data_IF_054223441881
#
_entry.id   IF_054223441881
#
_cell.length_a   1.000
_cell.length_b   1.000
_cell.length_c   1.000
_cell.angle_alpha   90.00
_cell.angle_beta   90.00
_cell.angle_gamma   90.00
#
_symmetry.space_group_name_H-M   'P 1'
#
loop_
_entity.id
_entity.type
_entity.pdbx_description
1 polymer ?
#
# COMPACT_ATOMS: atom_id res chain seq x y z
N UNK A 1 -21.56 -20.58 -36.54
CA UNK A 1 -20.56 -21.09 -35.88
C UNK A 1 -19.36 -21.43 -35.56
N UNK A 2 -18.72 -21.15 -36.56
CA UNK A 2 -16.73 -20.66 -37.09
C UNK A 2 -16.11 -19.73 -35.84
N UNK A 3 -16.98 -18.69 -36.08
CA UNK A 3 -16.59 -17.38 -35.10
C UNK A 3 -16.38 -17.50 -33.61
N UNK A 4 -18.24 -17.91 -33.27
CA UNK A 4 -17.71 -18.55 -31.94
C UNK A 4 -16.65 -19.47 -31.38
N UNK A 5 -16.05 -20.31 -31.98
CA UNK A 5 -14.68 -21.21 -31.32
C UNK A 5 -13.75 -20.11 -31.63
N UNK A 6 -13.40 -18.88 -32.07
CA UNK A 6 -12.17 -17.91 -31.85
C UNK A 6 -12.38 -17.17 -30.72
N UNK A 7 -13.84 -17.19 -30.52
CA UNK A 7 -14.39 -15.84 -29.36
C UNK A 7 -13.91 -16.62 -28.26
N UNK A 8 -14.45 -17.71 -27.75
CA UNK A 8 -13.80 -18.41 -26.02
C UNK A 8 -12.18 -18.19 -26.07
N UNK A 9 -11.76 -18.91 -26.32
CA UNK A 9 -10.55 -18.93 -26.38
C UNK A 9 -9.63 -17.55 -26.63
N UNK A 10 -9.99 -16.66 -27.03
CA UNK A 10 -9.40 -14.94 -27.31
C UNK A 10 -10.30 -14.53 -25.70
N UNK A 11 -11.32 -14.69 -25.49
CA UNK A 11 -12.14 -13.95 -24.29
C UNK A 11 -11.55 -14.91 -22.83
N UNK A 12 -10.87 -15.82 -22.59
CA UNK A 12 -9.96 -16.57 -22.00
C UNK A 12 -8.74 -16.09 -21.87
N UNK A 13 -7.65 -15.60 -23.28
CA UNK A 13 -6.64 -15.17 -23.49
C UNK A 13 -6.43 -13.70 -22.57
N UNK A 14 -7.50 -12.57 -22.64
CA UNK A 14 -7.94 -11.43 -22.58
C UNK A 14 -8.36 -11.71 -20.93
N UNK A 15 -9.38 -12.19 -20.25
CA UNK A 15 -9.49 -12.14 -18.69
C UNK A 15 -8.10 -12.75 -18.50
N UNK A 16 -7.40 -13.60 -18.79
CA UNK A 16 -6.20 -14.25 -17.65
C UNK A 16 -4.64 -12.87 -17.84
N UNK A 17 -4.69 -11.91 -19.27
CA UNK A 17 -4.03 -10.98 -19.21
C UNK A 17 -4.28 -10.13 -17.98
N UNK A 18 -5.29 -9.46 -18.30
CA UNK A 18 -5.95 -8.73 -17.33
C UNK A 18 -5.43 -8.80 -16.00
N UNK A 19 -5.94 -10.01 -15.57
CA UNK A 19 -6.18 -10.48 -14.35
C UNK A 19 -4.40 -10.58 -13.60
N UNK A 20 -3.24 -11.10 -14.45
CA UNK A 20 -2.03 -10.63 -14.28
C UNK A 20 -1.58 -9.31 -14.24
N UNK A 21 -1.97 -8.46 -15.63
CA UNK A 21 -1.52 -7.05 -15.45
C UNK A 21 -2.09 -6.56 -13.86
N UNK A 22 -3.75 -6.79 -13.54
CA UNK A 22 -3.92 -6.15 -12.31
C UNK A 22 -3.50 -6.35 -11.31
N UNK A 23 -2.89 -7.63 -11.06
CA UNK A 23 -1.75 -8.02 -9.82
C UNK A 23 -0.47 -7.75 -9.79
N UNK A 24 -0.13 -6.81 -11.33
CA UNK A 24 1.20 -6.28 -10.65
C UNK A 24 1.08 -4.89 -10.73
N UNK A 25 -0.06 -4.33 -10.58
CA UNK A 25 -0.27 -2.87 -10.50
C UNK A 25 -0.15 -2.52 -9.27
N UNK A 26 0.85 -2.06 -8.30
CA UNK A 26 1.33 -1.24 -7.00
C UNK A 26 -0.51 -0.56 -6.91
N UNK A 27 -1.05 -0.41 -5.72
CA UNK A 27 -1.93 0.24 -5.23
C UNK A 27 -2.22 0.27 -3.78
N UNK A 28 -3.14 1.08 -3.28
CA UNK A 28 -2.75 1.86 -1.32
C UNK A 28 -4.16 -0.03 -0.67
N UNK A 29 -3.45 -0.02 -0.20
CA UNK A 29 -4.19 -1.02 0.54
C UNK A 29 -4.80 -0.57 1.85
N UNK A 30 -6.18 -1.15 2.04
CA UNK A 30 -7.01 -0.55 3.00
C UNK A 30 -6.34 -0.52 4.21
N UNK A 31 -7.45 0.43 5.25
CA UNK A 31 -5.92 0.25 6.83
C UNK A 31 -6.75 -0.97 7.74
N UNK A 32 -7.87 -1.51 6.80
CA UNK A 32 -8.29 -2.82 7.84
C UNK A 32 -7.34 -3.65 7.49
N UNK A 33 -6.39 -4.26 6.69
CA UNK A 33 -5.38 -5.21 5.99
C UNK A 33 -4.31 -4.84 6.33
N UNK A 34 -3.87 -3.46 7.04
CA UNK A 34 -2.66 -3.22 7.93
C UNK A 34 -2.86 -3.68 8.93
N UNK A 35 -2.05 -4.74 9.38
CA UNK A 35 -2.00 -5.27 11.30
C UNK A 35 -0.67 -6.35 11.93
N UNK A 36 0.35 -5.33 12.49
CA UNK A 36 0.37 -4.18 13.58
C UNK A 36 0.73 -3.41 12.82
N UNK A 37 0.47 -1.92 13.45
CA UNK A 37 1.05 -0.96 12.45
C UNK A 37 1.91 -0.07 13.73
N UNK A 38 3.29 -0.01 13.66
CA UNK A 38 3.86 0.37 13.97
C UNK A 38 4.66 2.31 13.66
N UNK A 39 4.53 3.03 14.40
CA UNK A 39 5.15 4.33 14.06
C UNK A 39 6.25 4.81 14.89
N UNK A 40 7.18 5.21 15.03
CA UNK A 40 8.19 5.49 15.74
C UNK A 40 9.22 6.74 15.45
N UNK A 41 9.71 7.91 15.64
CA UNK A 41 10.26 8.74 15.48
C UNK A 41 12.22 8.81 16.03
N UNK A 42 13.07 8.46 15.19
CA UNK A 42 14.59 8.31 15.52
C UNK A 42 15.40 8.78 14.56
N UNK A 43 16.34 9.46 14.89
CA UNK A 43 17.05 9.87 14.71
C UNK A 43 16.94 11.10 13.45
N UNK A 44 15.18 12.21 13.20
CA UNK A 44 15.09 12.53 12.17
C UNK A 44 14.65 12.06 11.37
N UNK A 45 13.98 11.03 11.56
CA UNK A 45 13.31 9.90 9.97
C UNK A 45 12.29 9.35 11.09
N UNK A 46 11.08 9.06 10.27
CA UNK A 46 9.50 8.42 10.61
C UNK A 46 10.18 6.85 10.47
N UNK A 47 9.87 6.07 11.63
CA UNK A 47 9.71 4.75 10.58
C UNK A 47 8.85 3.90 10.88
N UNK A 48 8.32 3.57 10.24
CA UNK A 48 7.14 3.12 9.82
C UNK A 48 7.35 1.23 9.43
N UNK A 49 6.68 0.55 10.11
CA UNK A 49 6.81 -0.76 10.32
C UNK A 49 5.39 -1.25 10.37
N UNK A 50 5.27 -2.71 10.45
CA UNK A 50 3.94 -3.34 9.57
C UNK A 50 3.69 -4.33 9.35
N UNK A 51 2.87 -5.71 9.08
CA UNK A 51 2.37 -6.41 8.22
C UNK A 51 1.28 -6.34 7.52
N UNK A 52 1.20 -7.18 6.14
CA UNK A 52 -0.12 -7.13 6.13
C UNK A 52 -1.15 -8.32 6.76
N UNK A 53 -2.39 -8.60 6.66
CA UNK A 53 -3.44 -9.48 6.86
C UNK A 53 -3.17 -10.81 6.35
N UNK A 54 -2.80 -10.40 4.87
CA UNK A 54 -3.10 -11.82 3.46
C UNK A 54 -1.62 -11.54 3.81
N UNK A 55 -1.03 -12.99 3.93
CA UNK A 55 0.31 -13.24 3.59
C UNK A 55 0.61 -13.24 1.95
N UNK A 56 -0.50 -13.17 0.67
CA UNK A 56 -0.18 -13.46 -0.20
C UNK A 56 -0.22 -11.36 -1.15
N UNK A 57 -0.35 -10.47 0.36
CA UNK A 57 0.35 -9.08 -0.44
C UNK A 57 1.64 -9.00 -0.04
N UNK A 58 1.85 -8.58 -0.99
CA UNK A 58 3.61 -8.20 -0.98
C UNK A 58 3.35 -6.46 -1.21
N UNK A 59 4.42 -6.08 -0.31
CA UNK A 59 4.67 -4.64 -0.35
C UNK A 59 5.11 -3.95 -1.51
N UNK A 60 4.65 -2.86 -1.91
CA UNK A 60 5.07 -2.52 -3.53
C UNK A 60 5.35 -0.78 -3.15
N UNK A 61 5.58 -0.38 -2.01
CA UNK A 61 6.01 1.03 -1.60
C UNK A 61 5.16 1.89 -0.62
N UNK A 62 5.11 2.99 -0.90
CA UNK A 62 4.30 3.97 -0.27
C UNK A 62 4.95 5.47 -0.63
N UNK A 63 3.11 6.35 -0.71
CA UNK A 63 3.03 7.67 -0.88
C UNK A 63 2.82 8.20 0.37
N UNK A 64 3.28 9.80 0.75
CA UNK A 64 3.50 10.65 1.67
C UNK A 64 3.18 12.16 0.90
N UNK A 65 2.29 12.45 2.21
CA UNK A 65 2.47 14.01 1.62
C UNK A 65 2.47 14.88 3.27
N UNK A 66 3.06 16.47 3.28
CA UNK A 66 3.16 16.49 4.68
C UNK A 66 2.28 18.08 4.20
N UNK A 67 1.27 18.51 5.15
CA UNK A 67 0.49 19.30 5.22
C UNK A 67 0.39 19.91 6.31
N UNK A 68 0.73 21.29 6.64
CA UNK A 68 0.57 22.24 7.87
C UNK A 68 0.77 21.64 9.26
N UNK A 69 1.84 20.46 8.98
CA UNK A 69 2.71 19.61 9.94
C UNK A 69 1.91 18.42 9.97
N UNK A 70 0.96 17.93 9.31
CA UNK A 70 0.00 16.66 9.21
C UNK A 70 0.35 15.70 8.28
N UNK A 71 1.37 14.71 8.62
CA UNK A 71 1.78 13.85 7.77
C UNK A 71 0.50 13.19 7.49
N UNK A 72 0.36 12.52 5.74
CA UNK A 72 -1.01 11.90 5.55
C UNK A 72 0.15 10.72 4.79
N UNK A 73 -0.16 9.09 5.18
CA UNK A 73 0.82 8.35 4.19
C UNK A 73 -0.11 6.94 3.64
N UNK A 74 -0.02 6.57 2.53
CA UNK A 74 -0.57 5.52 2.12
C UNK A 74 0.72 4.37 1.51
N UNK A 75 0.51 3.39 2.20
CA UNK A 75 0.84 1.97 1.99
C UNK A 75 0.64 1.36 0.67
N UNK A 76 1.33 1.43 -0.56
CA UNK A 76 1.27 0.34 -1.44
C UNK A 76 1.29 -0.96 -1.39
N UNK A 77 0.72 -1.83 -1.82
CA UNK A 77 0.69 -3.79 -2.10
C UNK A 77 0.62 -3.94 -3.69
N UNK A 78 0.92 -5.24 -3.96
CA UNK A 78 0.75 -5.80 -5.12
C UNK A 78 0.60 -7.25 -5.49
N UNK A 79 -0.09 -8.29 -5.31
CA UNK A 79 0.07 -9.12 -5.39
C UNK A 79 1.05 -10.44 -6.21
N UNK A 80 1.63 -9.70 -7.05
CA UNK A 80 2.64 -10.87 -8.14
C UNK A 80 3.87 -9.78 -7.60
N UNK A 81 4.01 -8.72 -7.66
CA UNK A 81 5.24 -7.84 -8.04
C UNK A 81 5.32 -7.24 -6.60
N UNK A 82 6.95 -7.26 -5.64
CA UNK A 82 6.97 -6.38 -4.72
C UNK A 82 7.36 -7.43 -3.47
N UNK A 83 8.10 -7.26 -1.74
CA UNK A 83 9.06 -7.63 -1.23
C UNK A 83 7.73 -8.56 -0.68
N UNK A 84 7.78 -9.87 -0.37
CA UNK A 84 7.10 -11.30 0.10
C UNK A 84 7.34 -10.61 1.74
N UNK A 85 6.05 -10.62 2.45
CA UNK A 85 5.95 -10.24 3.80
C UNK A 85 6.08 -8.68 4.19
N UNK A 86 5.67 -8.14 5.42
CA UNK A 86 5.63 -6.87 6.13
C UNK A 86 6.36 -5.77 5.03
N UNK A 87 5.92 -4.39 6.07
CA UNK A 87 6.72 -3.39 5.56
C UNK A 87 7.34 -2.79 6.47
N UNK A 88 8.73 -2.27 6.19
CA UNK A 88 9.72 -1.31 7.15
C UNK A 88 10.32 -0.62 6.43
N UNK A 89 10.16 0.50 6.44
CA UNK A 89 11.05 2.14 6.09
C UNK A 89 10.93 3.15 6.66
N UNK A 90 12.16 4.19 5.87
CA UNK A 90 12.15 5.05 6.49
C UNK A 90 11.76 6.47 5.79
N UNK A 91 11.05 7.26 6.47
CA UNK A 91 10.30 8.92 5.39
C UNK A 91 11.70 9.89 6.24
N UNK A 92 12.49 10.00 5.18
CA UNK A 92 13.10 11.29 5.79
C UNK A 92 12.13 12.24 5.79
N UNK A 93 12.38 13.28 6.29
CA UNK A 93 11.75 14.50 6.59
C UNK A 93 12.19 15.80 7.82
N UNK A 94 12.69 16.95 7.00
CA UNK A 94 13.54 17.78 7.91
C UNK A 94 12.56 18.49 9.01
N UNK A 95 11.24 18.31 8.86
CA UNK A 95 10.06 18.35 10.20
C UNK A 95 9.89 16.88 10.86
N UNK A 96 10.09 15.98 10.86
CA UNK A 96 10.16 14.64 11.32
C UNK A 96 9.96 14.86 12.45
N UNK A 97 10.43 15.26 13.52
CA UNK A 97 10.34 15.62 15.33
C UNK A 97 9.37 16.68 15.09
N UNK A 98 8.67 17.94 14.33
CA UNK A 98 7.41 18.29 14.69
C UNK A 98 5.81 17.82 14.30
N UNK A 99 5.80 16.40 13.04
CA UNK A 99 4.90 15.80 13.34
C UNK A 99 4.46 15.23 14.54
N UNK A 100 3.08 15.04 15.14
CA UNK A 100 3.02 13.98 15.98
C UNK A 100 2.18 13.43 15.95
N UNK A 101 1.13 13.00 15.16
CA UNK A 101 0.17 12.12 14.40
C UNK A 101 0.75 12.41 12.81
N UNK A 102 0.37 10.63 12.67
CA UNK A 102 0.29 10.46 11.05
C UNK A 102 -1.03 9.81 10.80
N UNK A 103 -1.64 10.33 9.53
CA UNK A 103 -2.95 9.92 9.10
C UNK A 103 -2.37 8.87 8.40
N UNK A 104 -2.96 7.27 8.49
CA UNK A 104 -2.92 6.31 7.47
C UNK A 104 -4.07 6.32 6.29
N UNK A 105 -3.71 6.25 5.23
CA UNK A 105 -4.90 6.90 4.39
C UNK A 105 -4.71 5.21 3.29
N UNK A 106 -5.90 4.55 3.35
CA UNK A 106 -5.98 3.28 2.55
C UNK A 106 -6.35 3.58 1.24
N UNK A 107 -7.27 3.00 0.61
CA UNK A 107 -8.09 2.91 -0.52
C UNK A 107 -8.40 4.56 -1.35
N UNK A 108 -9.45 5.42 -0.23
CA UNK A 108 -10.04 6.55 -0.42
C UNK A 108 -9.85 7.15 0.91
N UNK A 109 -10.83 8.66 1.09
CA UNK A 109 -10.45 9.30 2.34
C UNK A 109 -11.16 9.16 3.22
N UNK A 110 -12.07 7.91 3.13
CA UNK A 110 -13.36 7.90 3.87
C UNK A 110 -12.19 6.06 4.78
N UNK A 111 -11.37 5.81 4.15
CA UNK A 111 -10.26 4.58 4.48
C UNK A 111 -8.81 5.07 5.52
N UNK A 112 -9.07 5.75 6.68
CA UNK A 112 -8.22 6.51 7.48
C UNK A 112 -8.28 5.74 8.79
N UNK A 113 -6.87 6.08 9.49
CA UNK A 113 -6.68 5.64 10.59
C UNK A 113 -5.45 7.02 11.36
N UNK A 114 -5.82 7.37 12.24
CA UNK A 114 -5.14 8.51 12.98
C UNK A 114 -3.78 7.58 13.85
N UNK A 115 -2.59 7.68 13.49
CA UNK A 115 -1.62 6.55 14.48
C UNK A 115 -0.60 7.84 15.14
N UNK A 116 -0.71 7.96 16.59
CA UNK A 116 0.81 8.74 16.89
C UNK A 116 1.68 8.54 16.61
N UNK A 117 2.94 9.06 16.79
CA UNK A 117 4.26 8.80 16.72
C UNK A 117 4.78 8.44 17.88
N UNK A 118 5.65 7.51 18.29
CA UNK A 118 6.04 7.06 19.46
C UNK A 118 7.61 7.27 19.51
#
# INVERSE_FOLDING_TARGET
MKQLKWLIPLLLVVAVGCTLIYGYIAKNVEVSQLDPITISESDGFIHVKGDFKDDSTRYAGYNYTIVDGKMVLSIKAALFTGKKGGYDFKIQSKNASSIKEITIRGKNEKDEIVLPIK
#
